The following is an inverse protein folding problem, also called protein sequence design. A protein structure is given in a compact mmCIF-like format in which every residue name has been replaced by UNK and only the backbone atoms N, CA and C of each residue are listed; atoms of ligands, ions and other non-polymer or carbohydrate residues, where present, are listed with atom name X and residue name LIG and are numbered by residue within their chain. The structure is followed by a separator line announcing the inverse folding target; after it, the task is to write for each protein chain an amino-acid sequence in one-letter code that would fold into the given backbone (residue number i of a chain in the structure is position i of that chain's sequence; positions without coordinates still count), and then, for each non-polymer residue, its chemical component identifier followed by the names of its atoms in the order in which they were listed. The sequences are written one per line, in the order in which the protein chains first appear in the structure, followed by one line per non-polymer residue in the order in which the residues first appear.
data_IF_052816460510
#
_entry.id   IF_052816460510
#
_cell.length_a   1.000
_cell.length_b   1.000
_cell.length_c   1.000
_cell.angle_alpha   90.00
_cell.angle_beta   90.00
_cell.angle_gamma   90.00
#
_symmetry.space_group_name_H-M   'P 1'
#
loop_
_entity.id
_entity.type
_entity.pdbx_description
1 polymer ?
#
# COMPACT_ATOMS: atom_id res chain seq x y z
N UNK A 1 -12.88 15.58 14.68
CA UNK A 1 -12.50 16.47 13.09
C UNK A 1 -11.22 15.88 12.57
N UNK A 2 -11.14 14.93 11.39
CA UNK A 2 -10.34 13.70 10.74
C UNK A 2 -10.22 13.89 9.57
N UNK A 3 -10.40 15.30 9.21
CA UNK A 3 -9.73 15.63 7.54
C UNK A 3 -9.89 17.47 7.47
N UNK A 4 -8.83 18.10 7.04
CA UNK A 4 -8.88 19.56 6.92
C UNK A 4 -8.68 19.38 5.42
N UNK A 5 -8.99 20.29 4.51
CA UNK A 5 -8.32 20.27 3.00
C UNK A 5 -8.25 21.73 3.06
N UNK A 6 -6.84 21.46 2.81
CA UNK A 6 -5.71 22.93 2.47
C UNK A 6 -5.97 23.70 1.22
N UNK A 7 -6.28 22.76 0.32
CA UNK A 7 -6.09 23.83 -1.53
C UNK A 7 -6.82 22.66 -2.12
N UNK A 8 -7.70 23.33 -2.90
CA UNK A 8 -8.30 22.43 -4.24
C UNK A 8 -7.78 23.45 -5.65
N UNK A 9 -6.72 23.22 -6.10
CA UNK A 9 -6.19 23.92 -7.08
C UNK A 9 -6.65 23.24 -8.67
N UNK A 10 -6.71 23.79 -9.17
CA UNK A 10 -7.07 23.25 -11.30
C UNK A 10 -5.79 23.62 -11.78
N UNK A 11 -6.13 22.43 -12.50
CA UNK A 11 -4.61 22.36 -13.58
C UNK A 11 -4.78 23.20 -14.96
N UNK A 12 -3.75 23.44 -15.58
CA UNK A 12 -3.70 24.29 -16.71
C UNK A 12 -4.79 23.53 -17.80
N UNK A 13 -5.79 23.81 -18.82
CA UNK A 13 -6.34 23.63 -19.63
C UNK A 13 -5.23 23.47 -20.46
N UNK A 14 -5.98 22.17 -21.23
CA UNK A 14 -5.26 21.38 -22.70
C UNK A 14 -5.47 21.62 -24.02
N UNK A 15 -5.38 20.86 -25.00
CA UNK A 15 -5.92 20.86 -26.44
C UNK A 15 -7.01 19.43 -26.17
N UNK A 16 -7.03 18.84 -25.21
CA UNK A 16 -7.94 17.63 -25.34
C UNK A 16 -9.40 18.53 -24.34
N UNK A 17 -9.41 19.13 -23.24
CA UNK A 17 -10.07 20.03 -22.46
C UNK A 17 -10.43 21.07 -22.98
N UNK A 18 -12.16 21.63 -23.25
CA UNK A 18 -12.49 22.98 -23.54
C UNK A 18 -12.49 23.52 -22.45
N UNK A 19 -12.68 23.09 -21.16
CA UNK A 19 -13.03 23.78 -19.65
C UNK A 19 -13.59 22.46 -18.64
N UNK A 20 -13.15 23.29 -18.09
CA UNK A 20 -13.43 21.96 -16.29
C UNK A 20 -13.35 22.65 -15.10
N UNK A 21 -14.05 22.46 -14.25
CA UNK A 21 -13.92 22.97 -13.06
C UNK A 21 -14.12 21.73 -11.75
N UNK A 22 -13.78 22.15 -10.46
CA UNK A 22 -13.93 21.81 -9.16
C UNK A 22 -15.20 22.16 -8.42
N UNK A 23 -16.38 22.12 -8.10
CA UNK A 23 -17.06 22.77 -7.64
C UNK A 23 -17.02 22.80 -6.03
N UNK A 24 -17.00 21.81 -5.52
CA UNK A 24 -16.52 21.10 -4.15
C UNK A 24 -15.39 20.19 -4.18
N UNK A 25 -14.66 20.01 -3.19
CA UNK A 25 -14.84 20.76 -1.85
C UNK A 25 -14.29 21.82 -1.36
N UNK A 26 -14.88 22.93 -0.48
CA UNK A 26 -14.24 23.83 -0.35
C UNK A 26 -12.84 23.78 0.48
N UNK A 27 -11.76 24.88 0.66
CA UNK A 27 -10.86 24.75 1.33
C UNK A 27 -11.93 24.63 3.22
N UNK A 28 -11.28 24.10 4.00
CA UNK A 28 -11.47 23.69 5.39
C UNK A 28 -12.06 22.55 6.22
N UNK A 29 -12.29 22.55 7.60
CA UNK A 29 -12.40 21.26 8.16
C UNK A 29 -13.44 20.29 7.12
N UNK A 30 -13.48 19.24 7.49
CA UNK A 30 -14.13 18.31 7.16
C UNK A 30 -14.77 17.04 7.93
N UNK A 31 -15.82 17.05 8.46
CA UNK A 31 -16.13 16.14 9.41
C UNK A 31 -16.04 14.43 9.02
N UNK A 32 -15.78 13.63 9.77
CA UNK A 32 -15.41 11.99 9.41
C UNK A 32 -14.51 11.74 8.47
N UNK A 33 -14.65 10.96 7.90
CA UNK A 33 -13.26 9.78 7.22
C UNK A 33 -13.23 10.03 5.47
N UNK A 34 -14.63 11.06 5.12
CA UNK A 34 -14.78 10.98 3.63
C UNK A 34 -14.83 12.30 3.47
N UNK A 35 -14.61 12.64 2.16
CA UNK A 35 -14.95 14.21 1.77
C UNK A 35 -15.31 13.94 0.09
N UNK A 36 -16.56 15.06 -0.02
CA UNK A 36 -17.37 14.55 -1.42
C UNK A 36 -16.54 15.22 -2.04
N UNK A 37 -16.51 15.08 -3.79
CA UNK A 37 -16.21 15.90 -4.95
C UNK A 37 -16.77 15.94 -5.84
N UNK A 38 -17.27 17.24 -5.96
CA UNK A 38 -18.48 17.78 -6.90
C UNK A 38 -17.45 18.33 -8.34
N UNK A 39 -17.89 18.70 -9.44
CA UNK A 39 -17.38 18.71 -10.49
C UNK A 39 -17.76 18.69 -12.11
N UNK A 40 -17.08 19.21 -13.07
CA UNK A 40 -17.38 19.09 -14.36
C UNK A 40 -16.06 19.45 -15.38
N UNK A 41 -16.78 18.48 -16.70
CA UNK A 41 -15.94 18.92 -17.48
C UNK A 41 -16.40 18.70 -19.11
N UNK A 42 -15.64 19.77 -20.06
CA UNK A 42 -16.22 19.55 -21.12
C UNK A 42 -14.64 19.17 -21.71
N UNK A 43 -14.91 17.77 -22.41
CA UNK A 43 -14.08 17.11 -23.27
C UNK A 43 -14.13 17.88 -24.67
N UNK A 44 -13.06 17.82 -25.94
CA UNK A 44 -13.06 18.05 -27.16
C UNK A 44 -13.12 16.64 -28.04
N UNK A 45 -12.83 15.53 -27.01
CA UNK A 45 -13.21 14.30 -27.01
C UNK A 45 -13.53 13.39 -26.34
N UNK A 46 -14.63 12.37 -27.23
CA UNK A 46 -15.15 11.50 -25.65
C UNK A 46 -14.45 11.00 -24.63
N UNK A 47 -15.25 11.77 -23.60
CA UNK A 47 -14.77 11.28 -22.07
C UNK A 47 -15.55 9.83 -21.66
N UNK A 48 -14.66 8.90 -21.13
CA UNK A 48 -14.91 8.14 -20.49
C UNK A 48 -15.32 7.92 -18.92
N UNK A 49 -14.26 8.66 -18.45
CA UNK A 49 -14.29 8.76 -17.10
C UNK A 49 -13.39 9.57 -16.32
N UNK A 50 -13.74 9.83 -15.03
CA UNK A 50 -12.94 10.34 -14.16
C UNK A 50 -12.15 9.53 -13.17
N UNK A 51 -11.28 10.08 -12.87
CA UNK A 51 -10.13 8.76 -11.62
C UNK A 51 -9.83 9.83 -10.87
N UNK A 52 -9.98 9.39 -9.48
CA UNK A 52 -9.06 10.00 -8.53
C UNK A 52 -7.71 9.32 -8.30
N UNK A 53 -6.33 9.89 -8.25
CA UNK A 53 -5.13 9.35 -8.10
C UNK A 53 -4.63 9.66 -7.25
N UNK A 54 -4.08 9.10 -6.28
CA UNK A 54 -3.53 9.39 -4.53
C UNK A 54 -1.78 8.47 -5.06
N UNK A 55 -0.86 8.56 -4.87
CA UNK A 55 0.46 8.42 -5.01
C UNK A 55 0.74 6.97 -6.20
N UNK A 56 0.12 7.93 -7.46
CA UNK A 56 0.14 6.79 -9.17
C UNK A 56 -0.82 5.80 -8.67
N UNK A 57 -2.07 5.51 -7.49
CA UNK A 57 -2.48 4.64 -7.42
C UNK A 57 -3.98 5.28 -7.80
N UNK A 58 -4.90 4.77 -8.87
CA UNK A 58 -6.42 5.21 -8.99
C UNK A 58 -7.04 4.98 -7.45
N UNK A 59 -7.44 5.42 -6.91
CA UNK A 59 -8.59 5.21 -5.35
C UNK A 59 -10.03 5.56 -5.44
N UNK A 60 -10.45 6.25 -6.63
CA UNK A 60 -11.60 6.02 -6.99
C UNK A 60 -12.00 6.12 -8.62
N UNK A 61 -12.98 6.33 -9.03
CA UNK A 61 -13.72 6.54 -10.52
C UNK A 61 -14.82 6.91 -10.36
N UNK A 62 -15.58 7.47 -11.58
CA UNK A 62 -16.78 8.02 -11.56
C UNK A 62 -17.18 8.48 -13.15
N UNK A 63 -18.39 7.78 -13.45
CA UNK A 63 -18.86 8.51 -14.77
C UNK A 63 -19.17 10.28 -15.25
N UNK A 64 -19.62 10.72 -16.22
CA UNK A 64 -20.46 11.75 -16.32
C UNK A 64 -22.06 12.22 -16.27
N UNK A 65 -22.14 11.56 -14.87
CA UNK A 65 -23.88 10.92 -15.47
C UNK A 65 -24.50 12.36 -14.33
N UNK A 66 -23.93 13.19 -13.82
CA UNK A 66 -24.38 14.45 -13.13
C UNK A 66 -24.97 15.39 -13.95
N UNK A 67 -26.30 15.84 -14.06
CA UNK A 67 -26.86 16.56 -14.91
C UNK A 67 -26.41 18.08 -14.97
N UNK A 68 -26.14 18.64 -15.57
CA UNK A 68 -25.80 20.45 -16.18
C UNK A 68 -25.89 21.11 -17.38
N UNK A 69 -27.09 21.25 -17.18
CA UNK A 69 -27.50 22.07 -18.13
C UNK A 69 -27.01 23.64 -18.84
N UNK A 70 -26.66 24.05 -17.00
CA UNK A 70 -26.24 25.62 -17.40
C UNK A 70 -24.47 25.40 -18.49
N UNK A 71 -23.98 23.91 -18.12
CA UNK A 71 -22.74 23.65 -18.24
C UNK A 71 -22.96 23.84 -20.15
N UNK A 72 -24.19 22.86 -20.49
CA UNK A 72 -24.29 22.68 -21.88
C UNK A 72 -24.77 23.92 -22.57
N UNK A 73 -25.73 24.67 -21.80
CA UNK A 73 -25.71 26.54 -22.38
C UNK A 73 -24.93 27.16 -23.15
N UNK A 74 -23.66 27.08 -21.65
CA UNK A 74 -22.15 27.47 -21.79
C UNK A 74 -21.64 27.12 -22.82
N UNK A 75 -21.21 25.99 -22.92
CA UNK A 75 -20.26 25.57 -24.11
C UNK A 75 -20.50 24.82 -25.04
N UNK A 76 -21.95 24.97 -25.63
CA UNK A 76 -22.66 24.08 -26.75
C UNK A 76 -22.55 22.60 -26.32
N UNK A 77 -22.36 21.63 -24.84
CA UNK A 77 -22.19 20.27 -24.80
C UNK A 77 -23.20 19.63 -24.43
N UNK A 78 -22.90 18.27 -24.08
CA UNK A 78 -23.68 17.40 -23.48
C UNK A 78 -24.23 17.88 -21.88
N UNK A 79 -25.14 17.88 -21.63
CA UNK A 79 -26.02 18.55 -19.87
C UNK A 79 -25.65 17.04 -18.93
N UNK A 80 -25.02 16.29 -19.62
CA UNK A 80 -24.31 14.95 -18.94
C UNK A 80 -22.68 15.46 -19.13
N UNK A 81 -22.70 16.35 -18.34
CA UNK A 81 -21.34 16.81 -18.00
C UNK A 81 -20.20 16.86 -16.78
N UNK A 82 -21.13 16.80 -15.88
CA UNK A 82 -20.94 16.77 -14.24
C UNK A 82 -20.10 15.56 -13.91
N UNK A 83 -19.24 15.46 -12.90
CA UNK A 83 -18.86 13.88 -12.09
C UNK A 83 -19.33 14.24 -10.98
N UNK A 84 -19.13 13.30 -9.72
CA UNK A 84 -19.17 13.05 -8.48
C UNK A 84 -18.80 12.07 -7.82
N UNK A 85 -18.39 12.04 -6.74
CA UNK A 85 -17.59 11.05 -6.23
C UNK A 85 -17.31 11.53 -4.27
N UNK A 86 -17.51 10.18 -3.42
CA UNK A 86 -16.99 10.10 -2.14
C UNK A 86 -15.75 9.66 -2.01
N UNK A 87 -15.09 10.11 -1.44
CA UNK A 87 -13.47 9.84 -1.50
C UNK A 87 -13.25 9.67 0.33
N UNK A 88 -12.95 8.41 0.53
CA UNK A 88 -12.63 8.11 1.69
C UNK A 88 -10.85 8.15 2.10
N UNK A 89 -10.67 8.48 2.92
CA UNK A 89 -9.35 9.02 3.21
C UNK A 89 -8.73 8.03 4.54
N UNK A 90 -9.43 6.87 4.62
CA UNK A 90 -8.94 5.85 5.52
C UNK A 90 -7.80 5.06 4.13
N UNK A 91 -6.58 5.05 4.54
CA UNK A 91 -5.51 4.66 3.76
C UNK A 91 -4.75 5.37 2.87
N UNK A 92 -5.41 6.58 3.14
CA UNK A 92 -4.23 8.23 2.95
C UNK A 92 -3.58 8.34 3.36
N UNK A 93 -2.11 9.11 2.71
CA UNK A 93 -1.18 9.70 3.64
C UNK A 93 -1.62 10.89 4.59
N UNK A 94 -1.57 10.72 6.23
CA UNK A 94 -1.67 11.83 6.64
C UNK A 94 -2.01 13.38 6.25
N UNK A 95 -1.06 13.49 5.24
CA UNK A 95 -1.02 14.71 4.55
C UNK A 95 -1.05 14.26 3.07
N UNK A 96 -2.33 14.39 2.47
CA UNK A 96 -2.45 13.65 1.38
C UNK A 96 -2.49 14.44 -0.13
N UNK A 97 -2.56 14.46 -1.68
CA UNK A 97 -2.87 15.05 -2.62
C UNK A 97 -3.59 13.88 -3.43
N UNK A 98 -4.55 14.24 -3.68
CA UNK A 98 -5.78 13.60 -4.75
C UNK A 98 -5.81 14.19 -5.91
N UNK A 99 -5.17 13.62 -6.95
CA UNK A 99 -5.45 14.29 -8.56
C UNK A 99 -6.26 13.99 -9.20
N UNK A 100 -7.30 15.01 -9.96
CA UNK A 100 -8.63 14.01 -10.40
C UNK A 100 -7.64 14.12 -11.65
N UNK A 101 -8.09 13.31 -12.81
CA UNK A 101 -7.56 12.87 -13.90
C UNK A 101 -8.83 12.73 -14.95
N UNK A 102 -8.98 13.02 -16.24
CA UNK A 102 -10.32 13.26 -16.97
C UNK A 102 -9.53 11.56 -17.99
N UNK A 103 -10.10 10.58 -18.05
CA UNK A 103 -9.59 9.24 -18.92
C UNK A 103 -10.66 9.43 -19.86
N UNK A 104 -10.06 9.85 -21.51
CA UNK A 104 -10.36 9.38 -22.94
C UNK A 104 -10.47 8.34 -23.05
N UNK A 105 -11.49 8.16 -23.88
CA UNK A 105 -12.11 6.53 -24.71
C UNK A 105 -10.97 6.44 -25.42
N UNK A 106 -10.60 6.85 -26.00
CA UNK A 106 -8.71 6.39 -26.70
C UNK A 106 -7.83 6.15 -25.84
N UNK A 107 -7.87 6.29 -24.64
CA UNK A 107 -6.64 5.54 -23.33
C UNK A 107 -5.92 7.33 -22.73
N UNK A 108 -6.40 8.01 -23.51
CA UNK A 108 -5.45 9.49 -23.20
C UNK A 108 -5.89 9.79 -21.69
N UNK A 109 -5.38 10.30 -21.26
CA UNK A 109 -5.68 10.54 -19.59
C UNK A 109 -4.86 12.28 -19.16
N UNK A 110 -5.42 13.67 -18.95
CA UNK A 110 -5.44 14.86 -18.13
C UNK A 110 -5.71 14.65 -17.16
N UNK A 111 -5.03 15.67 -16.11
CA UNK A 111 -4.86 16.18 -15.10
C UNK A 111 -5.70 17.00 -14.98
N UNK A 112 -6.83 17.59 -14.08
CA UNK A 112 -7.55 18.76 -13.86
C UNK A 112 -7.68 19.38 -13.23
N UNK A 113 -7.22 19.07 -11.87
CA UNK A 113 -7.43 19.45 -10.37
C UNK A 113 -6.38 18.63 -9.47
N UNK A 114 -6.14 19.43 -8.36
CA UNK A 114 -5.28 18.81 -7.05
C UNK A 114 -5.99 19.17 -6.28
N UNK A 115 -6.04 18.30 -5.23
CA UNK A 115 -7.20 18.31 -3.65
C UNK A 115 -5.99 18.16 -3.27
N UNK A 116 -5.74 18.85 -1.92
CA UNK A 116 -4.64 18.67 -0.88
C UNK A 116 -4.89 19.04 0.43
N UNK A 117 -5.34 17.88 1.51
CA UNK A 117 -5.26 17.87 2.36
C UNK A 117 -4.60 16.98 3.55
N UNK A 118 -4.92 17.10 4.91
CA UNK A 118 -4.49 16.46 6.11
C UNK A 118 -5.72 15.64 6.52
N UNK A 119 -5.81 14.01 7.14
CA UNK A 119 -6.25 13.26 8.08
C UNK A 119 -5.31 12.93 8.93
N UNK A 120 -6.11 12.59 10.12
CA UNK A 120 -6.12 12.03 11.41
C UNK A 120 -6.96 10.58 11.57
N UNK A 121 -6.70 9.50 11.13
CA UNK A 121 -6.86 8.10 12.18
C UNK A 121 -6.96 8.31 13.13
N UNK A 122 -7.67 7.82 14.31
CA UNK A 122 -7.83 7.66 15.48
C UNK A 122 -8.47 6.25 16.36
N UNK A 123 -8.00 5.84 17.05
CA UNK A 123 -8.32 4.71 17.51
C UNK A 123 -8.07 5.34 19.38
N UNK A 124 -9.08 4.14 20.08
CA UNK A 124 -9.00 4.06 21.65
C UNK A 124 -8.03 3.23 22.42
N UNK A 125 -7.89 2.11 21.15
CA UNK A 125 -7.28 1.25 21.50
C UNK A 125 -5.75 1.96 21.82
N UNK A 126 -4.88 1.44 22.78
CA UNK A 126 -3.46 1.69 22.98
C UNK A 126 -2.50 0.25 22.80
N UNK A 127 -1.81 0.15 21.44
CA UNK A 127 -0.99 -0.81 21.38
C UNK A 127 -0.06 -1.35 22.54
N UNK A 128 0.42 -2.23 22.70
CA UNK A 128 1.47 -2.26 23.79
C UNK A 128 2.65 -3.18 23.11
N UNK A 129 2.02 -3.89 21.94
CA UNK A 129 2.98 -4.35 20.81
C UNK A 129 2.67 -3.25 19.11
N UNK A 130 4.16 -3.41 18.73
CA UNK A 130 4.52 -2.83 17.34
C UNK A 130 4.94 -3.56 16.35
N UNK A 131 4.49 -2.74 15.04
CA UNK A 131 4.89 -3.70 14.03
C UNK A 131 6.53 -3.29 13.86
N UNK A 132 7.45 -4.24 13.07
CA UNK A 132 8.47 -3.81 12.30
C UNK A 132 8.21 -4.85 11.05
N UNK A 133 8.41 -3.77 9.85
CA UNK A 133 7.57 -4.36 8.41
C UNK A 133 8.91 -4.48 8.02
N UNK A 134 9.28 -5.90 7.43
CA UNK A 134 10.24 -5.91 6.46
C UNK A 134 9.91 -5.64 5.00
N UNK A 135 10.25 -4.68 4.42
CA UNK A 135 10.05 -4.33 2.55
C UNK A 135 10.77 -4.39 1.98
N UNK A 136 10.63 -5.19 1.48
CA UNK A 136 11.40 -6.09 0.75
C UNK A 136 10.79 -7.11 -0.88
N UNK A 137 11.47 -6.93 -1.96
CA UNK A 137 10.82 -7.75 -3.00
C UNK A 137 11.54 -9.43 -2.81
N UNK A 138 10.59 -10.07 -3.25
CA UNK A 138 10.66 -11.43 -3.47
C UNK A 138 12.08 -11.79 -4.09
N UNK A 139 12.62 -12.88 -3.26
CA UNK A 139 14.12 -13.31 -3.57
C UNK A 139 14.91 -12.70 -3.12
N UNK A 140 14.96 -11.45 -2.15
CA UNK A 140 16.04 -10.52 -2.01
C UNK A 140 16.90 -11.20 -0.13
N UNK A 141 16.42 -11.98 0.13
CA UNK A 141 16.61 -13.01 1.74
C UNK A 141 15.91 -12.79 2.84
N UNK A 142 15.12 -12.11 2.47
CA UNK A 142 13.62 -11.32 3.60
C UNK A 142 13.65 -12.91 4.87
N UNK A 143 13.37 -14.10 4.28
CA UNK A 143 13.27 -14.75 5.05
C UNK A 143 14.54 -15.36 5.88
N UNK A 144 15.34 -15.19 5.59
CA UNK A 144 16.76 -15.45 6.51
C UNK A 144 16.63 -14.04 7.28
N UNK A 145 16.23 -12.79 7.12
CA UNK A 145 16.60 -12.07 7.96
C UNK A 145 15.53 -11.58 9.14
N UNK A 146 14.29 -12.10 9.02
CA UNK A 146 13.33 -12.38 9.58
C UNK A 146 12.97 -13.25 10.73
N UNK A 147 13.72 -14.54 9.85
CA UNK A 147 14.44 -15.47 10.64
C UNK A 147 15.53 -15.19 12.18
N UNK A 148 16.82 -14.12 11.84
CA UNK A 148 17.09 -13.31 12.69
C UNK A 148 16.64 -12.52 13.47
N UNK A 149 15.46 -11.96 13.11
CA UNK A 149 14.45 -11.04 13.87
C UNK A 149 14.23 -11.94 14.91
N UNK A 150 13.62 -12.90 15.08
CA UNK A 150 12.73 -13.71 15.82
C UNK A 150 13.45 -13.94 16.83
N UNK A 151 14.79 -14.28 16.80
CA UNK A 151 15.75 -14.61 18.31
C UNK A 151 15.83 -13.37 19.35
N UNK A 152 15.70 -12.09 18.34
CA UNK A 152 15.44 -10.92 19.48
C UNK A 152 14.45 -10.70 20.52
N UNK A 153 15.05 -10.62 22.07
CA UNK A 153 14.28 -10.43 23.26
C UNK A 153 12.72 -9.93 23.73
N UNK A 154 12.96 -8.70 22.65
CA UNK A 154 11.76 -8.09 22.76
C UNK A 154 10.74 -8.15 21.24
N UNK A 155 10.62 -9.27 19.96
CA UNK A 155 10.74 -9.32 19.13
C UNK A 155 9.45 -10.62 18.81
N UNK A 156 8.30 -10.95 18.91
CA UNK A 156 7.72 -12.03 18.12
C UNK A 156 7.48 -12.06 16.53
N UNK A 157 8.12 -13.03 16.34
CA UNK A 157 7.95 -13.88 14.86
C UNK A 157 7.11 -14.55 15.05
N UNK A 158 5.74 -14.62 14.07
CA UNK A 158 5.21 -16.26 13.94
C UNK A 158 5.60 -16.76 12.65
N UNK A 159 6.50 -18.15 13.10
CA UNK A 159 7.35 -18.66 12.48
C UNK A 159 6.79 -20.23 11.24
N UNK A 160 5.79 -19.50 11.10
CA UNK A 160 5.09 -20.44 9.56
C UNK A 160 6.04 -19.83 8.76
N UNK A 161 6.64 -20.48 8.45
CA UNK A 161 7.47 -20.09 6.90
C UNK A 161 6.19 -20.33 5.62
N UNK A 162 6.52 -19.56 5.08
CA UNK A 162 7.72 -18.60 4.68
C UNK A 162 7.51 -17.40 5.08
N UNK A 163 6.69 -17.19 6.72
CA UNK A 163 6.82 -16.03 7.46
C UNK A 163 6.17 -14.94 6.60
N UNK A 164 4.33 -15.12 6.43
CA UNK A 164 4.09 -14.29 5.55
C UNK A 164 2.45 -14.80 6.05
N UNK A 165 2.46 -14.33 7.02
CA UNK A 165 1.05 -14.55 7.87
C UNK A 165 0.16 -13.58 7.91
N UNK A 166 0.59 -12.26 7.69
CA UNK A 166 -0.30 -10.92 7.12
C UNK A 166 -1.00 -10.65 7.95
N UNK A 167 -1.17 -11.13 9.37
CA UNK A 167 -2.62 -10.30 10.70
C UNK A 167 -2.67 -8.75 10.94
N UNK A 168 -1.60 -8.20 10.87
CA UNK A 168 -1.76 -6.96 11.18
C UNK A 168 -2.28 -5.99 9.55
N UNK A 169 -1.49 -6.60 8.13
CA UNK A 169 -1.91 -5.94 7.13
C UNK A 169 -3.05 -6.69 6.36
N UNK A 170 -3.59 -7.71 6.71
CA UNK A 170 -4.95 -8.46 6.93
C UNK A 170 -6.17 -7.27 7.28
N UNK A 171 -6.16 -7.35 8.38
CA UNK A 171 -6.93 -6.01 9.53
C UNK A 171 -6.96 -4.85 9.07
N UNK A 172 -5.46 -3.84 8.96
CA UNK A 172 -5.25 -2.77 8.19
C UNK A 172 -6.11 -2.64 6.67
N UNK A 173 -6.34 -3.91 6.01
CA UNK A 173 -7.07 -3.89 5.02
C UNK A 173 -8.60 -3.61 4.68
N UNK A 174 -8.88 -5.20 5.67
CA UNK A 174 -10.55 -5.14 5.97
C UNK A 174 -11.23 -3.44 7.21
N UNK A 175 -10.41 -3.09 7.86
CA UNK A 175 -10.27 -1.43 8.08
C UNK A 175 -10.99 -0.60 6.91
N UNK A 176 -9.67 -0.92 6.00
CA UNK A 176 -10.17 0.35 4.63
C UNK A 176 -11.40 -0.35 3.92
N UNK A 177 -11.38 -1.32 3.97
CA UNK A 177 -13.10 -2.42 3.04
C UNK A 177 -13.85 -1.22 4.05
N UNK A 178 -14.14 -1.51 5.01
CA UNK A 178 -15.15 -0.55 5.76
C UNK A 178 -15.51 0.37 5.91
N UNK A 179 -14.49 1.20 5.88
CA UNK A 179 -14.19 2.40 6.07
C UNK A 179 -14.41 3.55 4.43
N UNK A 180 -14.12 2.49 3.60
CA UNK A 180 -14.72 3.06 2.30
C UNK A 180 -16.37 3.19 2.26
N UNK A 181 -16.51 4.40 1.41
CA UNK A 181 -17.89 5.22 1.06
C UNK A 181 -18.40 3.93 0.19
N UNK A 182 -20.01 3.77 0.54
CA UNK A 182 -20.67 2.93 -0.51
C UNK A 182 -20.84 3.09 -1.61
N UNK A 183 -20.46 2.56 -2.71
CA UNK A 183 -20.28 2.79 -4.43
C UNK A 183 -21.89 2.19 -4.72
N UNK A 184 -22.49 3.13 -4.66
CA UNK A 184 -24.34 3.18 -5.08
C UNK A 184 -24.84 2.65 -6.56
N UNK A 185 -23.21 3.43 -7.51
CA UNK A 185 -23.41 2.97 -9.22
C UNK A 185 -23.22 1.54 -9.25
N UNK A 186 -22.61 0.96 -8.56
CA UNK A 186 -22.79 -0.87 -8.67
C UNK A 186 -24.38 -1.31 -7.77
N UNK A 187 -25.19 -2.09 -8.38
CA UNK A 187 -26.08 -2.20 -7.95
C UNK A 187 -25.55 -3.35 -7.17
N UNK A 188 -25.13 -2.99 -6.26
CA UNK A 188 -24.93 -4.00 -4.44
C UNK A 188 -26.01 -4.40 -4.23
N UNK A 189 -27.00 -4.92 -5.04
CA UNK A 189 -28.71 -4.72 -4.31
C UNK A 189 -28.28 -5.87 -3.37
N UNK A 190 -29.33 -6.85 -2.88
CA UNK A 190 -29.95 -7.82 -2.48
C UNK A 190 -28.90 -9.40 -2.43
N UNK A 191 -29.09 -9.30 -3.69
CA UNK A 191 -28.68 -10.06 -4.51
C UNK A 191 -26.58 -10.37 -4.19
N UNK A 192 -26.09 -9.79 -4.02
CA UNK A 192 -25.00 -9.56 -3.05
C UNK A 192 -24.25 -10.41 -2.28
N UNK A 193 -25.78 -10.20 -1.09
CA UNK A 193 -25.82 -11.06 -0.17
C UNK A 193 -26.22 -12.50 -0.17
N UNK A 194 -26.62 -12.80 -1.25
CA UNK A 194 -27.01 -14.25 -2.04
C UNK A 194 -25.90 -14.92 -2.78
N UNK A 195 -25.66 -14.34 -3.39
CA UNK A 195 -24.65 -14.87 -4.42
C UNK A 195 -23.35 -14.93 -4.23
N UNK A 196 -22.56 -14.08 -3.53
CA UNK A 196 -21.04 -13.93 -3.29
C UNK A 196 -21.05 -13.69 -1.19
N UNK A 197 -21.44 -15.08 -0.68
CA UNK A 197 -21.45 -14.43 0.69
C UNK A 197 -19.70 -14.59 1.43
N UNK A 198 -18.73 -14.84 0.39
CA UNK A 198 -17.64 -14.29 0.67
C UNK A 198 -16.96 -13.27 0.30
N UNK A 199 -17.57 -12.26 -0.02
CA UNK A 199 -17.00 -10.88 -0.37
C UNK A 199 -17.85 -10.33 0.75
N UNK A 200 -16.87 -9.24 1.17
CA UNK A 200 -17.29 -8.13 2.18
C UNK A 200 -17.02 -6.55 0.96
N UNK A 201 -18.43 -6.05 1.15
CA UNK A 201 -18.72 -4.76 0.38
C UNK A 201 -18.56 -3.96 1.45
N UNK A 202 -17.90 -2.37 0.72
CA UNK A 202 -17.93 -1.39 2.22
C UNK A 202 -19.46 -1.56 2.87
N UNK A 203 -18.64 -0.34 3.95
CA UNK A 203 -19.97 -0.31 4.94
C UNK A 203 -21.11 0.83 4.75
N UNK A 204 -22.58 -0.19 4.24
CA UNK A 204 -23.53 0.28 3.21
C UNK A 204 -23.67 1.78 4.14
N UNK A 205 -23.73 2.11 5.07
CA UNK A 205 -24.57 3.24 6.30
C UNK A 205 -23.88 4.56 5.76
N UNK A 206 -23.10 4.85 5.11
CA UNK A 206 -22.55 5.82 3.80
C UNK A 206 -23.38 6.66 2.90
N UNK A 207 -24.64 6.91 4.06
CA UNK A 207 -25.68 7.93 3.21
C UNK A 207 -25.60 8.88 2.31
N UNK A 208 -25.52 8.97 1.24
CA UNK A 208 -25.50 9.75 0.30
C UNK A 208 -26.42 10.90 0.70
N UNK A 209 -26.54 12.35 0.71
CA UNK A 209 -26.96 13.25 0.81
C UNK A 209 -28.12 13.47 -0.16
N UNK A 210 -29.24 13.98 0.40
CA UNK A 210 -30.89 14.19 -0.64
C UNK A 210 -30.49 14.33 -2.34
N UNK A 211 -29.35 15.31 -2.36
CA UNK A 211 -29.46 15.38 -3.88
C UNK A 211 -29.34 14.87 -5.33
N UNK A 212 -28.84 13.63 -4.93
CA UNK A 212 -28.51 12.60 -6.19
C UNK A 212 -29.41 11.41 -5.80
N UNK A 213 -30.78 11.07 -5.41
CA UNK A 213 -31.08 9.58 -5.60
C UNK A 213 -32.14 10.15 -6.94
N UNK A 214 -31.66 9.05 -7.64
CA UNK A 214 -32.56 9.54 -8.99
C UNK A 214 -34.22 9.16 -8.96
N UNK A 215 -35.14 10.39 -9.25
CA UNK A 215 -36.45 10.04 -9.25
C UNK A 215 -37.36 8.88 -8.87
N UNK A 216 -36.68 8.22 -9.66
CA UNK A 216 -36.92 6.97 -9.40
C UNK A 216 -36.96 5.82 -8.11
N UNK A 217 -36.03 6.33 -7.35
CA UNK A 217 -35.40 5.79 -6.35
C UNK A 217 -35.90 6.71 -5.14
N UNK A 218 -36.84 7.89 -4.83
CA UNK A 218 -37.41 8.28 -3.69
C UNK A 218 -38.00 7.71 -2.94
N UNK A 219 -37.06 7.35 -1.84
CA UNK A 219 -38.16 6.50 -0.79
C UNK A 219 -39.58 7.53 -0.18
N UNK A 220 -40.29 6.57 0.18
CA UNK A 220 -41.70 7.18 0.20
C UNK A 220 -42.16 8.48 1.30
N UNK A 221 -40.56 7.94 2.22
CA UNK A 221 -40.60 9.17 3.56
C UNK A 221 -39.13 9.29 3.65
N UNK A 222 -38.22 10.06 3.33
CA UNK A 222 -37.09 11.18 3.65
C UNK A 222 -36.78 11.17 5.53
N UNK A 223 -35.64 10.51 5.97
CA UNK A 223 -34.74 10.72 7.11
C UNK A 223 -35.37 11.97 7.01
N UNK A 224 -35.51 12.74 8.09
CA UNK A 224 -34.91 14.49 8.47
C UNK A 224 -33.68 15.08 8.51
N UNK A 225 -32.92 16.00 7.86
CA UNK A 225 -31.85 16.88 8.12
C UNK A 225 -30.81 16.01 9.34
N UNK A 226 -31.60 16.17 10.68
CA UNK A 226 -31.27 15.70 11.82
C UNK A 226 -31.08 14.75 11.98
N UNK A 227 -31.93 13.48 11.29
CA UNK A 227 -31.62 12.08 10.59
C UNK A 227 -30.18 11.75 10.48
N UNK A 228 -30.35 12.24 9.31
CA UNK A 228 -29.32 12.16 8.39
C UNK A 228 -27.75 12.30 9.13
N UNK A 229 -27.97 13.64 9.40
CA UNK A 229 -26.54 13.59 10.17
C UNK A 229 -26.27 13.12 11.80
N UNK A 230 -27.23 12.87 12.35
CA UNK A 230 -26.88 11.45 13.54
C UNK A 230 -26.54 10.49 12.47
N UNK A 231 -26.88 9.85 11.76
CA UNK A 231 -26.69 8.61 11.21
C UNK A 231 -25.41 8.78 10.70
N UNK A 232 -24.56 9.87 9.77
CA UNK A 232 -22.91 10.13 9.35
C UNK A 232 -22.19 10.47 10.68
N UNK A 233 -22.64 10.79 11.82
CA UNK A 233 -21.70 11.00 12.75
C UNK A 233 -21.73 9.44 13.12
N UNK A 234 -22.83 8.60 13.31
CA UNK A 234 -22.70 7.24 14.22
C UNK A 234 -21.97 6.09 12.74
N UNK A 235 -21.27 6.70 11.72
CA UNK A 235 -20.88 6.47 11.34
C UNK A 235 -19.28 6.23 11.33
N UNK A 236 -19.31 7.70 10.85
CA UNK A 236 -17.90 8.34 11.79
C UNK A 236 -17.16 7.51 12.90
N UNK A 237 -18.12 7.41 13.91
CA UNK A 237 -18.13 6.66 15.32
C UNK A 237 -17.47 5.23 15.02
N UNK A 238 -18.07 4.51 14.02
CA UNK A 238 -17.81 3.34 13.51
C UNK A 238 -16.18 3.02 13.13
N UNK A 239 -15.81 3.63 12.56
CA UNK A 239 -14.60 4.27 11.57
C UNK A 239 -13.35 3.67 12.61
N UNK A 240 -13.59 4.40 13.88
CA UNK A 240 -12.51 4.56 15.15
C UNK A 240 -12.80 3.48 15.71
N UNK A 241 -14.09 2.66 15.70
CA UNK A 241 -14.20 1.54 16.39
C UNK A 241 -13.41 0.04 15.70
N UNK A 242 -13.55 0.36 14.72
CA UNK A 242 -13.03 -0.52 13.30
C UNK A 242 -11.89 -0.52 13.31
N UNK A 243 -11.00 0.40 13.57
CA UNK A 243 -9.72 0.71 14.12
C UNK A 243 -8.87 -0.01 15.84
N UNK A 244 -10.35 0.39 16.40
CA UNK A 244 -10.22 -0.04 17.77
C UNK A 244 -10.42 -1.63 17.47
N UNK A 245 -10.94 -2.36 17.19
CA UNK A 245 -11.45 -4.26 16.86
C UNK A 245 -9.83 -4.08 16.01
N UNK A 246 -9.63 -3.78 14.98
CA UNK A 246 -8.42 -4.51 14.27
C UNK A 246 -7.32 -4.26 14.77
N UNK A 247 -6.66 -3.16 15.80
CA UNK A 247 -5.65 -3.61 16.52
C UNK A 247 -5.42 -4.05 17.50
N UNK A 248 -6.49 -4.20 18.27
CA UNK A 248 -6.86 -5.22 19.34
C UNK A 248 -6.75 -6.90 18.94
N UNK A 249 -7.63 -7.12 17.47
CA UNK A 249 -7.24 -8.20 16.90
C UNK A 249 -6.19 -8.90 16.52
N UNK A 250 -5.20 -7.72 15.96
CA UNK A 250 -4.15 -8.55 15.78
C UNK A 250 -3.12 -8.31 16.98
N UNK A 251 -3.11 -7.90 18.05
CA UNK A 251 -2.37 -7.94 18.93
C UNK A 251 -2.83 -8.92 19.92
N UNK A 252 -4.11 -9.31 19.98
CA UNK A 252 -4.59 -10.53 21.04
C UNK A 252 -3.70 -11.92 19.84
N UNK A 253 -3.61 -11.97 18.87
CA UNK A 253 -3.07 -12.89 17.92
C UNK A 253 -1.52 -13.06 18.35
N UNK A 254 -0.87 -12.41 18.37
CA UNK A 254 0.36 -11.85 18.45
C UNK A 254 0.97 -12.39 20.09
N UNK A 255 -0.05 -11.65 20.80
CA UNK A 255 0.34 -11.99 22.57
C UNK A 255 -0.17 -13.83 23.09
N UNK A 256 -0.82 -14.39 22.19
CA UNK A 256 -0.89 -15.80 22.29
C UNK A 256 0.15 -16.41 21.50
N UNK A 257 0.64 -15.94 20.44
CA UNK A 257 1.61 -16.69 19.77
C UNK A 257 2.53 -16.66 20.73
N UNK A 258 2.95 -15.62 21.12
CA UNK A 258 4.27 -15.04 22.28
C UNK A 258 4.12 -16.09 23.71
N UNK A 259 2.50 -16.16 24.24
CA UNK A 259 2.47 -17.32 25.28
C UNK A 259 3.00 -18.71 24.93
N UNK A 260 2.74 -19.23 23.75
CA UNK A 260 3.27 -20.59 23.15
C UNK A 260 4.82 -20.48 22.76
N UNK A 261 5.59 -19.37 22.69
CA UNK A 261 6.90 -19.75 22.92
C UNK A 261 7.55 -19.07 24.39
N UNK A 262 6.64 -18.71 25.00
CA UNK A 262 7.32 -18.32 26.40
C UNK A 262 7.93 -17.14 26.75
N UNK A 263 7.33 -16.32 26.09
CA UNK A 263 7.81 -14.78 25.59
C UNK A 263 7.00 -14.14 26.56
N UNK A 264 7.69 -13.58 27.70
CA UNK A 264 6.27 -12.50 28.35
C UNK A 264 5.84 -11.47 28.01
N UNK A 265 6.88 -10.33 27.27
CA UNK A 265 6.18 -9.30 26.60
C UNK A 265 6.96 -8.68 25.68
N UNK A 266 6.73 -9.33 24.44
CA UNK A 266 7.21 -8.47 23.54
C UNK A 266 7.18 -7.10 22.73
N UNK A 267 7.85 -6.41 22.80
CA UNK A 267 7.67 -4.90 22.35
C UNK A 267 6.93 -4.67 21.18
N UNK A 268 7.00 -5.61 20.32
CA UNK A 268 7.42 -5.79 18.92
C UNK A 268 7.47 -7.44 17.79
N UNK A 269 6.21 -6.64 17.04
CA UNK A 269 5.91 -7.96 16.28
C UNK A 269 6.25 -8.10 14.87
N UNK A 270 6.49 -8.94 13.94
CA UNK A 270 6.87 -8.71 12.86
C UNK A 270 6.39 -9.25 11.77
N UNK A 271 6.15 -8.52 10.52
CA UNK A 271 5.75 -8.89 9.63
C UNK A 271 6.70 -8.86 8.25
N UNK A 272 6.23 -9.52 7.52
CA UNK A 272 7.24 -9.38 5.89
C UNK A 272 6.20 -8.79 4.85
N UNK A 273 6.37 -7.82 4.67
CA UNK A 273 5.65 -7.12 3.35
C UNK A 273 6.29 -7.36 2.14
N UNK A 274 5.97 -8.09 1.10
CA UNK A 274 6.21 -7.94 -0.44
C UNK A 274 5.86 -6.69 -0.87
N UNK A 275 6.56 -6.44 -1.71
CA UNK A 275 6.11 -4.95 -2.91
C UNK A 275 4.91 -5.55 -3.64
N UNK A 276 3.76 -6.08 -2.59
CA UNK A 276 2.21 -5.74 -3.14
C UNK A 276 1.34 -4.66 -3.41
N UNK A 277 1.02 -4.44 -4.47
CA UNK A 277 0.04 -3.09 -4.50
C UNK A 277 -0.88 -2.56 -3.20
N UNK A 278 -0.21 -2.31 -1.93
CA UNK A 278 -1.27 -2.06 -0.78
C UNK A 278 -0.66 -0.94 0.26
N UNK A 279 -0.79 0.31 -0.80
CA UNK A 279 -0.59 1.35 -0.58
C UNK A 279 -1.45 2.16 0.42
N UNK A 280 -2.43 1.45 0.49
CA UNK A 280 -3.27 1.76 2.24
C UNK A 280 -2.93 1.43 3.12
N UNK A 281 -2.19 0.33 3.36
CA UNK A 281 -2.33 -0.54 4.37
C UNK A 281 -0.79 0.11 5.33
N UNK A 282 0.25 1.00 4.69
CA UNK A 282 0.91 1.28 5.09
C UNK A 282 0.77 2.75 5.75
N UNK A 283 0.28 3.81 5.42
CA UNK A 283 -0.48 4.93 6.27
C UNK A 283 -1.37 4.79 6.54
N UNK A 284 -2.34 3.55 6.95
CA UNK A 284 -2.64 3.15 7.88
C UNK A 284 -2.02 2.65 9.44
N UNK A 285 -1.26 2.29 9.13
CA UNK A 285 -0.05 1.39 10.09
C UNK A 285 0.55 2.63 10.80
N UNK A 286 1.21 3.62 10.38
CA UNK A 286 1.58 4.54 10.43
C UNK A 286 0.70 5.39 11.66
N UNK A 287 -0.57 5.77 11.45
CA UNK A 287 -1.30 6.62 11.91
C UNK A 287 -1.74 5.83 13.57
N UNK A 288 -2.04 4.05 13.03
CA UNK A 288 -2.67 3.41 14.27
C UNK A 288 -1.27 2.93 14.95
N UNK A 289 0.08 2.82 14.47
CA UNK A 289 0.81 2.43 15.61
C UNK A 289 2.34 3.50 15.19
N UNK A 290 2.10 4.42 16.35
CA UNK A 290 3.14 5.69 16.36
C UNK A 290 4.67 5.36 16.61
N UNK A 291 4.78 4.12 17.11
CA UNK A 291 6.13 3.57 17.08
C UNK A 291 6.40 2.37 16.56
N UNK A 292 5.26 2.23 15.35
CA UNK A 292 6.44 1.29 14.56
C UNK A 292 7.41 1.18 13.65
N UNK A 293 7.91 0.27 12.88
CA UNK A 293 9.25 0.51 12.36
C UNK A 293 9.44 -0.22 11.09
N UNK A 294 10.01 -0.28 10.39
CA UNK A 294 10.07 -0.52 9.06
C UNK A 294 11.54 -0.73 8.20
N UNK A 295 11.95 -2.01 8.22
CA UNK A 295 12.93 -2.52 7.71
C UNK A 295 12.99 -2.24 5.79
N UNK A 296 13.83 -1.99 4.96
CA UNK A 296 13.67 -2.28 3.57
C UNK A 296 15.24 -3.17 3.70
N UNK A 297 14.89 -4.26 2.68
CA UNK A 297 15.52 -5.13 2.56
C UNK A 297 15.54 -5.23 1.17
N UNK A 298 16.95 -4.85 0.49
CA UNK A 298 17.62 -4.53 -0.78
C UNK A 298 18.47 -5.56 -1.10
N UNK A 299 18.54 -6.07 -2.58
CA UNK A 299 19.80 -7.46 -3.14
C UNK A 299 19.84 -6.79 -4.35
N UNK A 300 21.34 -7.12 -5.04
CA UNK A 300 21.72 -6.81 -6.21
C UNK A 300 20.10 -7.45 -7.14
N UNK A 301 19.41 -6.43 -7.94
CA UNK A 301 18.64 -6.77 -9.25
C UNK A 301 18.82 -7.98 -9.70
N UNK A 302 20.59 -7.77 -10.08
CA UNK A 302 20.78 -9.12 -11.14
C UNK A 302 20.92 -10.18 -10.34
N UNK A 303 21.19 -10.45 -8.86
CA UNK A 303 21.32 -11.95 -8.20
C UNK A 303 20.16 -11.92 -8.32
N UNK A 304 19.08 -10.92 -7.96
CA UNK A 304 17.28 -11.40 -7.63
C UNK A 304 17.13 -11.91 -8.86
N UNK A 305 17.13 -11.31 -10.09
CA UNK A 305 16.37 -11.88 -11.28
C UNK A 305 17.17 -13.41 -11.72
N UNK A 306 18.74 -13.37 -11.54
CA UNK A 306 19.21 -14.86 -11.52
C UNK A 306 18.49 -16.06 -10.47
N UNK A 307 18.45 -15.47 -9.52
CA UNK A 307 17.69 -16.46 -8.46
C UNK A 307 16.25 -16.59 -8.83
N UNK A 308 15.19 -15.94 -9.46
CA UNK A 308 13.88 -16.11 -9.55
C UNK A 308 13.98 -16.86 -10.85
N UNK A 309 14.96 -16.70 -11.94
CA UNK A 309 14.88 -17.23 -13.27
C UNK A 309 14.93 -18.87 -13.19
N UNK A 310 16.38 -19.51 -12.25
CA UNK A 310 16.55 -20.40 -11.39
C UNK A 310 15.20 -21.22 -10.58
N UNK A 311 14.74 -20.74 -9.69
CA UNK A 311 13.59 -20.62 -8.70
C UNK A 311 12.30 -21.20 -9.77
N UNK A 312 12.02 -20.35 -10.89
CA UNK A 312 10.46 -20.47 -11.86
C UNK A 312 11.33 -22.03 -12.38
N UNK A 313 12.46 -22.04 -12.92
CA UNK A 313 12.96 -23.35 -13.73
C UNK A 313 12.71 -24.47 -12.97
N UNK A 314 13.02 -24.73 -11.60
CA UNK A 314 13.49 -25.95 -10.70
C UNK A 314 12.05 -25.97 -10.26
N UNK A 315 10.69 -25.20 -10.24
CA UNK A 315 9.13 -25.19 -9.87
C UNK A 315 8.78 -25.29 -10.99
N UNK A 316 8.47 -25.50 -12.69
CA UNK A 316 8.24 -25.79 -13.66
C UNK A 316 6.97 -24.61 -13.81
N UNK A 317 6.96 -23.27 -13.46
CA UNK A 317 5.63 -22.14 -13.03
C UNK A 317 6.70 -21.14 -13.38
N UNK A 318 6.32 -19.72 -13.93
CA UNK A 318 6.59 -18.58 -13.31
C UNK A 318 5.51 -17.89 -12.32
N UNK A 319 6.43 -17.67 -11.58
CA UNK A 319 6.01 -16.56 -10.26
C UNK A 319 6.83 -15.18 -10.06
N UNK A 320 6.68 -14.21 -9.04
CA UNK A 320 7.58 -12.93 -8.89
C UNK A 320 7.17 -12.06 -9.92
N UNK A 321 6.52 -12.20 -10.63
CA UNK A 321 5.79 -11.07 -11.75
C UNK A 321 6.61 -11.69 -13.43
N UNK A 322 7.45 -12.91 -13.69
CA UNK A 322 7.51 -13.25 -14.51
C UNK A 322 6.69 -13.42 -14.98
N UNK A 323 5.91 -13.85 -14.91
CA UNK A 323 4.21 -14.06 -15.39
C UNK A 323 3.60 -13.45 -16.21
N UNK A 324 3.62 -11.79 -16.40
CA UNK A 324 3.05 -11.03 -16.62
C UNK A 324 4.31 -9.88 -18.14
N UNK A 325 4.59 -10.98 -18.36
CA UNK A 325 5.89 -10.90 -19.90
C UNK A 325 6.47 -11.84 -20.27
N UNK A 326 6.37 -12.06 -21.69
CA UNK A 326 7.15 -13.53 -22.50
C UNK A 326 8.41 -13.61 -22.33
N UNK A 327 9.55 -12.34 -22.37
CA UNK A 327 10.83 -12.72 -23.09
C UNK A 327 11.47 -12.19 -20.98
N UNK A 328 12.51 -12.94 -21.25
CA UNK A 328 13.67 -12.22 -20.18
C UNK A 328 14.20 -10.44 -20.32
N UNK A 329 14.07 -10.47 -21.53
CA UNK A 329 14.70 -8.76 -21.67
C UNK A 329 13.58 -7.69 -20.94
N UNK A 330 12.52 -8.41 -20.76
CA UNK A 330 10.80 -7.84 -20.95
C UNK A 330 11.46 -7.87 -18.84
N UNK A 331 11.47 -8.83 -18.64
CA UNK A 331 11.15 -9.10 -17.14
C UNK A 331 12.67 -8.60 -16.47
N UNK A 332 13.66 -7.92 -17.09
CA UNK A 332 14.44 -6.91 -16.69
C UNK A 332 14.00 -5.57 -16.07
N UNK A 333 12.96 -5.00 -17.25
CA UNK A 333 12.41 -3.79 -16.63
C UNK A 333 11.30 -4.00 -15.87
N UNK A 334 10.93 -5.18 -15.09
CA UNK A 334 9.94 -5.53 -14.02
C UNK A 334 10.99 -5.89 -13.08
N UNK A 335 12.00 -5.97 -13.03
CA UNK A 335 13.24 -5.97 -11.73
C UNK A 335 13.25 -4.67 -11.92
N UNK A 336 13.70 -3.61 -12.58
CA UNK A 336 14.09 -2.54 -12.80
C UNK A 336 13.25 -1.68 -11.78
N UNK A 337 11.65 -1.77 -12.30
CA UNK A 337 10.50 -1.15 -11.73
C UNK A 337 10.10 -1.14 -10.54
N UNK A 338 10.41 -2.92 -10.14
CA UNK A 338 10.59 -2.83 -8.60
C UNK A 338 11.14 -2.41 -7.64
N UNK A 339 12.38 -2.44 -8.12
CA UNK A 339 13.50 -1.77 -7.39
C UNK A 339 13.42 -0.62 -7.29
N UNK A 340 13.41 -0.11 -8.27
CA UNK A 340 12.81 2.00 -8.26
C UNK A 340 11.76 1.57 -6.83
N UNK A 341 10.46 1.27 -7.12
CA UNK A 341 9.91 1.51 -6.11
C UNK A 341 10.02 1.16 -4.86
N UNK A 342 10.83 0.19 -4.57
CA UNK A 342 11.09 0.05 -3.41
C UNK A 342 12.32 1.20 -2.73
N UNK A 343 12.91 1.74 -3.57
CA UNK A 343 13.74 2.84 -3.47
C UNK A 343 13.03 3.87 -3.22
N UNK A 344 12.43 4.23 -4.02
CA UNK A 344 11.42 5.55 -3.91
C UNK A 344 10.86 5.42 -2.62
N UNK A 345 10.16 4.13 -1.94
CA UNK A 345 9.17 3.93 -0.87
C UNK A 345 10.22 4.12 0.35
N UNK A 346 11.57 3.64 0.30
CA UNK A 346 12.63 4.21 1.21
C UNK A 346 12.59 5.86 1.43
N UNK A 347 13.26 6.03 0.30
CA UNK A 347 13.56 7.26 0.23
C UNK A 347 12.59 8.51 0.73
N UNK A 348 10.84 7.76 0.57
CA UNK A 348 9.50 8.71 1.20
C UNK A 348 9.78 8.87 2.88
N UNK A 349 10.53 7.57 3.54
CA UNK A 349 10.78 7.98 4.59
C UNK A 349 11.50 8.94 5.43
N UNK A 350 12.11 9.71 4.59
CA UNK A 350 13.25 10.87 4.72
C UNK A 350 14.76 10.40 5.25
N UNK A 351 14.56 8.71 4.95
CA UNK A 351 15.88 7.84 5.54
C UNK A 351 16.20 7.64 6.82
N UNK A 352 15.00 7.83 7.53
CA UNK A 352 14.89 7.40 9.16
C UNK A 352 14.96 5.97 9.03
N UNK A 353 14.70 5.05 8.39
CA UNK A 353 14.23 3.66 8.23
C UNK A 353 15.41 2.73 7.73
N UNK A 354 15.82 1.62 8.06
CA UNK A 354 17.52 0.94 7.75
C UNK A 354 17.21 0.33 6.78
N UNK A 355 18.01 0.66 5.18
CA UNK A 355 18.33 0.50 4.54
C UNK A 355 19.35 -0.77 4.45
N UNK A 356 18.95 -2.28 4.48
CA UNK A 356 19.72 -3.16 4.75
C UNK A 356 19.90 -3.63 3.09
N UNK A 357 21.36 -3.91 2.76
CA UNK A 357 21.66 -4.68 1.90
C UNK A 357 21.97 -6.30 2.09
N UNK A 358 21.41 -6.89 1.00
CA UNK A 358 21.64 -8.18 1.41
C UNK A 358 23.35 -8.80 1.18
N UNK A 359 23.97 -7.86 0.53
CA UNK A 359 25.39 -8.61 0.16
C UNK A 359 26.18 -8.09 1.45
N UNK A 360 26.16 -7.61 1.85
CA UNK A 360 26.75 -6.73 3.40
C UNK A 360 26.40 -7.28 4.41
N UNK A 361 24.77 -7.70 4.73
CA UNK A 361 24.36 -8.83 5.80
C UNK A 361 25.05 -9.71 5.82
N UNK A 362 25.35 -10.74 4.34
CA UNK A 362 26.00 -11.87 4.09
C UNK A 362 27.68 -12.09 4.77
N UNK A 363 28.24 -10.82 3.68
CA UNK A 363 29.54 -10.41 4.15
C UNK A 363 29.60 -10.18 5.51
N UNK A 364 29.31 -9.08 6.31
CA UNK A 364 29.50 -8.56 7.55
C UNK A 364 28.08 -8.81 8.99
N UNK A 365 27.00 -10.29 8.60
CA UNK A 365 26.14 -10.17 9.55
C UNK A 365 26.15 -9.49 11.00
N UNK A 366 27.40 -9.25 11.70
CA UNK A 366 27.29 -9.02 12.95
C UNK A 366 27.60 -7.21 13.03
N UNK A 367 28.01 -6.93 12.16
CA UNK A 367 28.23 -5.30 12.01
C UNK A 367 26.41 -5.07 11.26
N UNK A 368 26.15 -5.55 10.51
CA UNK A 368 24.82 -4.77 9.99
C UNK A 368 23.88 -5.61 10.92
N UNK A 369 23.24 -6.52 11.66
CA UNK A 369 22.48 -6.83 12.22
C UNK A 369 22.73 -5.60 13.52
N UNK A 370 23.71 -5.47 14.17
CA UNK A 370 24.01 -4.17 15.08
C UNK A 370 23.35 -2.96 14.63
N UNK A 371 24.13 -2.75 13.48
CA UNK A 371 23.74 -0.70 12.90
C UNK A 371 21.97 -1.20 12.67
N UNK A 372 21.39 -2.11 12.24
CA UNK A 372 19.93 -2.25 12.13
C UNK A 372 19.26 -2.02 13.36
N UNK A 373 19.30 -2.63 14.32
CA UNK A 373 19.22 -2.64 15.76
C UNK A 373 19.46 -1.25 16.35
N UNK A 374 20.24 -0.38 15.95
CA UNK A 374 20.81 0.66 16.56
C UNK A 374 19.91 1.45 15.97
N UNK A 375 19.26 1.64 14.59
CA UNK A 375 18.56 2.26 13.76
C UNK A 375 17.14 2.26 14.05
N UNK A 376 16.76 1.06 14.92
CA UNK A 376 15.26 0.84 15.43
C UNK A 376 15.46 1.31 16.81
N UNK A 377 16.39 1.07 17.38
CA UNK A 377 16.58 1.57 18.87
C UNK A 377 16.36 0.62 19.86
N UNK A 378 16.54 -0.89 19.45
CA UNK A 378 16.52 -1.83 20.08
C UNK A 378 17.98 -2.18 20.63
N UNK A 379 17.54 -3.13 21.57
CA UNK A 379 19.36 -3.80 22.26
C UNK A 379 19.98 -4.92 21.33
N UNK A 380 21.47 -3.80 21.10
CA UNK A 380 22.14 -4.50 20.30
C UNK A 380 23.63 -4.82 20.87
N UNK A 381 23.18 -5.95 21.88
CA UNK A 381 24.19 -6.61 23.13
C UNK A 381 25.16 -7.22 21.64
N UNK A 382 26.03 -7.87 21.96
CA UNK A 382 27.06 -8.84 21.51
C UNK A 382 26.16 -9.99 21.80
N UNK A 383 25.74 -10.75 22.79
CA UNK A 383 25.15 -11.65 23.21
C UNK A 383 23.42 -11.66 22.82
N UNK A 384 22.76 -10.79 22.33
CA UNK A 384 21.38 -10.87 21.31
C UNK A 384 21.88 -10.89 19.39
N UNK A 385 23.09 -10.04 19.26
CA UNK A 385 23.23 -9.87 18.10
C UNK A 385 24.06 -11.11 17.52
N UNK A 386 24.61 -12.17 18.43
CA UNK A 386 25.01 -13.28 18.12
C UNK A 386 24.74 -14.45 17.91
N UNK A 387 22.92 -14.33 18.54
CA UNK A 387 21.69 -15.20 18.96
C UNK A 387 21.50 -15.15 17.67
N UNK A 388 21.20 -13.88 17.18
CA UNK A 388 20.60 -13.63 15.64
C UNK A 388 21.36 -14.31 14.10
N UNK A 389 22.27 -13.35 14.81
CA UNK A 389 23.27 -13.76 13.16
C UNK A 389 23.26 -15.77 13.47
N UNK A 390 23.44 -16.42 14.56
CA UNK A 390 23.40 -17.50 14.55
C UNK A 390 21.94 -18.64 13.81
N UNK A 391 21.08 -17.47 14.63
CA UNK A 391 19.72 -18.59 14.15
C UNK A 391 19.47 -18.46 12.15
N UNK A 392 20.33 -17.34 11.84
CA UNK A 392 19.92 -16.86 10.37
C UNK A 392 21.22 -18.15 9.68
N UNK A 393 22.18 -18.73 9.86
CA UNK A 393 22.85 -19.33 9.79
C UNK A 393 22.45 -21.19 9.53
N UNK A 394 21.86 -21.29 11.16
CA UNK A 394 20.87 -22.34 11.10
C UNK A 394 19.51 -22.56 10.59
N UNK A 395 19.80 -22.68 8.73
CA UNK A 395 18.69 -22.76 7.68
C UNK A 395 17.81 -23.97 8.69
N UNK A 396 15.94 -23.86 8.06
CA UNK A 396 15.04 -24.93 8.46
C UNK A 396 15.41 -25.77 7.05
N UNK A 397 14.36 -27.00 7.09
CA UNK A 397 14.16 -27.92 6.28
C UNK A 397 14.19 -27.16 5.43
N UNK A 398 12.59 -26.35 5.31
CA UNK A 398 11.69 -25.73 4.00
C UNK A 398 12.43 -24.62 3.85
N UNK A 399 13.84 -23.78 4.26
CA UNK A 399 15.00 -23.03 4.02
C UNK A 399 15.75 -23.83 3.16
N UNK A 400 15.97 -25.42 3.50
CA UNK A 400 16.80 -25.77 2.24
C UNK A 400 16.40 -26.21 0.92
N UNK A 401 14.93 -26.39 0.76
CA UNK A 401 14.23 -26.46 -0.39
C UNK A 401 14.00 -25.66 -1.22
N UNK A 402 13.48 -24.34 -0.41
CA UNK A 402 13.55 -23.21 -1.50
C UNK A 402 14.99 -22.71 -1.83
N UNK A 403 16.20 -22.89 -1.80
CA UNK A 403 17.87 -22.09 -1.85
C UNK A 403 17.41 -22.90 -3.08
N UNK A 404 18.74 -21.67 -4.07
CA UNK A 404 18.72 -21.67 -5.17
C UNK A 404 19.75 -21.70 -5.42
N UNK A 405 21.14 -21.90 -4.53
CA UNK A 405 22.30 -21.33 -4.43
C UNK A 405 23.07 -22.59 -3.49
N UNK A 406 24.07 -23.24 -3.48
CA UNK A 406 24.74 -24.25 -2.58
C UNK A 406 24.49 -23.30 -0.91
N UNK A 407 25.20 -21.96 -0.65
CA UNK A 407 25.00 -21.61 0.19
C UNK A 407 24.63 -20.13 0.37
N UNK A 408 24.82 -19.22 1.14
CA UNK A 408 24.68 -17.47 0.81
C UNK A 408 26.10 -16.71 0.57
N UNK A 409 26.69 -16.76 0.64
CA UNK A 409 27.90 -16.60 -0.31
C UNK A 409 27.84 -17.10 -1.31
N UNK A 410 27.66 -18.24 -1.90
CA UNK A 410 27.68 -18.28 -3.28
C UNK A 410 26.24 -17.87 -4.33
N UNK A 411 25.55 -16.79 -3.41
CA UNK A 411 24.64 -16.21 -4.04
C UNK A 411 24.65 -14.95 -4.04
N UNK A 412 25.95 -14.26 -3.92
CA UNK A 412 26.55 -13.06 -4.36
C UNK A 412 27.21 -13.04 -5.57
N UNK A 413 26.85 -12.32 -6.16
CA UNK A 413 27.62 -11.96 -7.96
C UNK A 413 27.06 -13.49 -8.55
N UNK A 414 26.29 -14.34 -8.15
CA UNK A 414 25.51 -15.25 -9.07
C UNK A 414 25.12 -15.31 -10.74
N UNK A 415 24.71 -13.55 -10.48
CA UNK A 415 24.13 -13.56 -12.47
C UNK A 415 25.32 -13.90 -12.99
N UNK A 416 26.75 -13.55 -12.96
CA UNK A 416 27.34 -13.67 -13.86
C UNK A 416 27.96 -15.12 -14.37
N UNK A 417 27.55 -15.95 -13.57
CA UNK A 417 27.54 -17.19 -14.21
C UNK A 417 26.00 -18.08 -14.09
N UNK A 418 25.05 -17.27 -13.76
CA UNK A 418 23.52 -17.98 -14.17
C UNK A 418 23.01 -17.67 -15.22
N UNK A 419 23.36 -16.50 -15.42
CA UNK A 419 22.69 -15.67 -16.83
C UNK A 419 23.28 -15.40 -17.94
N UNK A 420 23.10 -15.96 -18.90
CA UNK A 420 23.54 -15.86 -20.50
C UNK A 420 24.37 -14.28 -20.74
N UNK A 421 25.33 -14.20 -21.10
CA UNK A 421 26.22 -12.87 -21.83
C UNK A 421 25.07 -11.77 -22.13
N UNK A 422 24.35 -12.16 -23.04
CA UNK A 422 23.44 -11.12 -23.59
C UNK A 422 22.24 -10.11 -22.38
N UNK A 423 22.04 -10.84 -21.66
CA UNK A 423 20.98 -10.56 -20.45
C UNK A 423 22.14 -10.04 -19.20
N UNK A 424 23.32 -10.57 -19.28
CA UNK A 424 24.67 -9.81 -18.24
C UNK A 424 24.18 -7.97 -18.81
N UNK A 425 24.48 -8.15 -20.19
CA UNK A 425 24.53 -6.55 -20.84
C UNK A 425 23.40 -5.92 -20.97
N UNK A 426 22.27 -6.34 -21.13
CA UNK A 426 20.94 -5.89 -21.03
C UNK A 426 20.75 -5.33 -19.65
N UNK A 427 21.20 -6.18 -18.41
CA UNK A 427 21.21 -5.93 -17.04
C UNK A 427 22.14 -4.83 -16.56
N UNK A 428 23.28 -4.75 -17.19
CA UNK A 428 24.45 -3.85 -17.10
C UNK A 428 23.60 -2.40 -17.30
N UNK A 429 23.39 -2.19 -18.90
CA UNK A 429 22.67 -1.12 -19.21
C UNK A 429 21.31 -0.57 -17.89
N UNK A 430 20.78 -1.87 -17.50
CA UNK A 430 19.02 -1.43 -17.28
C UNK A 430 19.43 -1.60 -15.46
N UNK A 431 20.76 -0.89 -15.13
CA UNK A 431 20.63 -1.01 -13.59
C UNK A 431 21.80 -0.56 -13.46
N UNK A 432 22.85 0.63 -14.70
CA UNK A 432 23.44 1.06 -14.26
C UNK A 432 23.40 2.60 -13.67
N UNK A 433 24.10 2.98 -12.92
CA UNK A 433 23.91 3.98 -11.95
C UNK A 433 22.99 3.66 -10.27
N UNK A 434 21.97 2.85 -10.93
CA UNK A 434 21.19 2.53 -9.62
C UNK A 434 22.32 1.90 -8.13
N UNK A 435 23.13 1.22 -8.62
CA UNK A 435 23.92 1.08 -7.44
C UNK A 435 24.34 1.38 -7.08
N UNK A 436 25.38 2.44 -7.49
CA UNK A 436 26.06 3.71 -7.14
C UNK A 436 25.34 4.19 -6.14
N UNK A 437 24.00 4.96 -6.45
CA UNK A 437 23.60 5.24 -5.60
C UNK A 437 23.02 4.99 -4.49
N UNK A 438 23.58 3.39 -4.54
CA UNK A 438 23.12 2.61 -3.18
C UNK A 438 24.07 2.43 -2.33
N UNK A 439 25.49 2.42 -2.90
CA UNK A 439 26.67 2.48 -2.12
C UNK A 439 27.42 3.58 -1.23
N UNK A 440 26.73 4.96 -1.87
CA UNK A 440 26.46 6.15 -0.90
C UNK A 440 25.58 6.35 0.28
N UNK A 441 24.70 4.79 0.57
CA UNK A 441 23.52 5.20 1.36
C UNK A 441 23.61 4.11 2.75
N UNK A 442 24.76 3.34 2.26
CA UNK A 442 24.78 2.50 3.55
C UNK A 442 25.17 2.42 4.86
N UNK A 443 24.33 2.60 5.70
CA UNK A 443 24.55 2.92 7.43
C UNK A 443 26.02 2.46 7.65
#
# INVERSE_FOLDING_TARGET
MAIEISEVALCPIDDLITAANVDYPPTGPVDGYVFEVFGWVVGKAPIAEVQFVHEESVIACCELDVWRPDIAETFGSSSQAGFWKAIGTVGLAAAFTVEVWVVFQDGRRREIAKIRGTQQLTSAFIPSMQPIIVTSIGRSGSTRLVRMLAEHPDIIVEERFPYETFVCSYWMHFMHVLAAPADTSQDESWQFWALDPKRLPPCPYYFLPEVHVPYFYQPLAYPTPAEHVAVERWYFDQVEEFARVAQAAVESFYREYARTRKRTTPAFFVEKSLLVPTGHIRPIMRQLYPRGREIFLLRDPRDRLASVLAFNAFRGYHEFGRQLVDTDEQYVDVIRMETLSLIQMWKSTSRREPLVRYEDLIRSPTKQIRAMLDALELDSSANIVKAMVKAGDEGTDNVKEHRTSPDARSSIGRWKRDLEPRLQEICDEAFDGLLDELDGSSC
#
